data_IF_006667955198
#
_entry.id   IF_006667955198
#
_cell.length_a   1.000
_cell.length_b   1.000
_cell.length_c   1.000
_cell.angle_alpha   90.00
_cell.angle_beta   90.00
_cell.angle_gamma   90.00
#
_symmetry.space_group_name_H-M   'P 1'
#
loop_
_entity.id
_entity.type
_entity.pdbx_description
1 polymer ?
#
# COMPACT_ATOMS: atom_id res chain seq x y z
N UNK A 1 4.57 13.84 -23.01
CA UNK A 1 3.57 12.72 -22.95
C UNK A 1 4.11 11.53 -22.43
N UNK A 2 3.05 11.08 -21.96
CA UNK A 2 3.60 9.95 -20.59
C UNK A 2 3.55 8.39 -21.33
N UNK A 3 4.38 7.65 -21.89
CA UNK A 3 4.81 6.73 -22.52
C UNK A 3 4.87 5.20 -21.41
N UNK A 4 3.97 4.34 -21.30
CA UNK A 4 3.75 3.43 -20.54
C UNK A 4 4.69 2.49 -21.53
N UNK A 5 5.58 1.74 -20.72
CA UNK A 5 5.80 0.64 -20.43
C UNK A 5 5.59 -0.97 -20.00
N UNK A 6 4.89 -1.68 -20.69
CA UNK A 6 5.33 -2.84 -20.10
C UNK A 6 6.96 -3.39 -19.72
N UNK A 7 6.02 -3.83 -18.41
CA UNK A 7 7.68 -5.26 -17.42
C UNK A 7 7.24 -6.36 -17.21
N UNK A 8 7.92 -7.36 -17.60
CA UNK A 8 7.38 -8.55 -17.33
C UNK A 8 7.73 -8.75 -15.46
N UNK A 9 6.49 -9.56 -14.93
CA UNK A 9 6.51 -9.03 -13.59
C UNK A 9 7.37 -10.73 -13.22
N UNK A 10 7.53 -11.60 -14.33
CA UNK A 10 7.57 -13.06 -13.60
C UNK A 10 7.15 -14.00 -12.24
N UNK A 11 6.04 -13.78 -12.40
CA UNK A 11 5.64 -14.23 -11.55
C UNK A 11 4.42 -15.98 -12.40
N UNK A 12 4.66 -16.51 -11.46
CA UNK A 12 4.00 -18.27 -11.79
C UNK A 12 2.36 -18.06 -12.15
N UNK A 13 1.83 -17.05 -11.16
CA UNK A 13 0.23 -17.03 -11.42
C UNK A 13 -0.10 -15.19 -10.94
N UNK A 14 -1.63 -14.99 -11.00
CA UNK A 14 -2.07 -14.22 -11.00
C UNK A 14 -1.37 -13.20 -9.70
N UNK A 15 -0.98 -11.77 -10.06
CA UNK A 15 -0.56 -10.54 -8.99
C UNK A 15 -1.74 -9.74 -8.91
N UNK A 16 -2.13 -9.69 -7.00
CA UNK A 16 -3.04 -9.28 -6.71
C UNK A 16 -2.58 -7.97 -6.23
N UNK A 17 -1.54 -7.47 -6.04
CA UNK A 17 -1.11 -6.18 -5.31
C UNK A 17 0.03 -5.37 -5.96
N UNK A 18 0.47 -4.11 -5.89
CA UNK A 18 1.67 -3.47 -6.38
C UNK A 18 1.32 -2.10 -5.45
N UNK A 19 3.14 -1.86 -4.91
CA UNK A 19 2.85 -0.90 -4.07
C UNK A 19 4.11 -0.29 -4.11
N UNK A 20 4.37 0.76 -4.50
CA UNK A 20 5.49 1.53 -4.16
C UNK A 20 6.58 2.19 -2.78
N UNK A 21 7.37 2.11 -2.70
CA UNK A 21 8.03 3.19 -1.75
C UNK A 21 7.43 4.28 -1.64
N UNK A 22 7.58 5.18 -0.32
CA UNK A 22 8.03 6.45 -0.35
C UNK A 22 8.28 7.18 -1.57
N UNK A 23 9.75 6.78 -1.71
CA UNK A 23 10.11 7.79 -2.74
C UNK A 23 9.68 7.25 -4.25
N UNK A 24 8.91 6.41 -4.62
CA UNK A 24 8.92 5.96 -5.85
C UNK A 24 9.44 5.12 -6.64
N UNK A 25 10.61 5.11 -6.43
CA UNK A 25 11.88 4.39 -6.84
C UNK A 25 12.07 2.77 -6.39
N UNK A 26 11.32 2.37 -5.47
CA UNK A 26 11.19 0.92 -5.49
C UNK A 26 9.35 0.48 -5.68
N UNK A 27 9.61 -0.76 -6.11
CA UNK A 27 7.76 -0.90 -5.91
C UNK A 27 7.92 -2.82 -5.29
N UNK A 28 6.86 -3.06 -4.09
CA UNK A 28 6.75 -4.51 -4.27
C UNK A 28 5.40 -4.91 -5.04
N UNK A 29 5.55 -6.01 -5.79
CA UNK A 29 4.65 -7.16 -6.25
C UNK A 29 4.19 -8.08 -5.72
N UNK A 30 2.68 -8.72 -5.08
CA UNK A 30 2.57 -10.03 -4.95
C UNK A 30 1.62 -11.14 -5.19
N UNK A 31 1.51 -12.33 -5.47
CA UNK A 31 1.10 -13.32 -6.14
C UNK A 31 0.20 -14.41 -5.74
N UNK A 32 -0.54 -15.02 -6.21
CA UNK A 32 -1.09 -16.38 -5.79
C UNK A 32 0.26 -17.48 -5.85
N UNK A 33 1.39 -17.01 -6.67
CA UNK A 33 2.39 -17.85 -6.97
C UNK A 33 3.64 -17.94 -5.34
N UNK A 34 2.82 -17.68 -3.95
CA UNK A 34 3.31 -17.61 -2.73
C UNK A 34 4.40 -16.48 -2.35
N UNK A 35 4.95 -15.99 -3.24
CA UNK A 35 5.74 -14.97 -3.67
C UNK A 35 5.52 -13.43 -3.47
N UNK A 36 7.07 -12.53 -2.76
CA UNK A 36 7.20 -11.60 -2.66
C UNK A 36 8.15 -11.09 -4.04
N UNK A 37 7.93 -10.18 -4.77
CA UNK A 37 9.64 -9.30 -5.54
C UNK A 37 9.20 -7.73 -5.01
N UNK A 38 10.77 -7.59 -5.22
CA UNK A 38 11.15 -6.06 -5.20
C UNK A 38 11.61 -5.62 -6.42
N UNK A 39 11.88 -4.49 -6.64
CA UNK A 39 12.23 -4.11 -7.91
C UNK A 39 12.22 -2.41 -7.75
N UNK A 40 13.92 -2.22 -8.04
CA UNK A 40 14.09 -1.14 -8.30
C UNK A 40 13.74 -0.58 -9.53
N UNK A 41 14.11 1.04 -9.80
CA UNK A 41 13.86 2.08 -10.55
C UNK A 41 15.60 2.23 -10.95
N UNK A 42 16.08 2.26 -11.96
CA UNK A 42 17.60 2.43 -12.46
C UNK A 42 17.22 3.85 -12.81
N UNK A 43 18.15 4.52 -13.03
CA UNK A 43 17.97 6.02 -13.94
C UNK A 43 17.81 5.98 -14.93
N UNK A 44 17.55 5.18 -15.75
CA UNK A 44 17.15 5.50 -17.26
C UNK A 44 15.84 5.09 -16.66
N UNK A 45 15.17 4.89 -15.89
CA UNK A 45 13.62 4.91 -15.71
C UNK A 45 13.00 3.41 -15.78
N UNK A 46 14.06 2.36 -15.94
CA UNK A 46 13.82 1.42 -16.45
C UNK A 46 13.37 0.23 -14.90
N UNK A 47 13.09 -0.61 -15.30
CA UNK A 47 12.48 -1.48 -13.64
C UNK A 47 13.28 -2.83 -13.59
N UNK A 48 13.65 -3.26 -12.61
CA UNK A 48 14.60 -4.19 -12.29
C UNK A 48 14.68 -5.28 -10.72
N UNK A 49 14.30 -6.35 -11.35
CA UNK A 49 13.52 -7.12 -9.91
C UNK A 49 15.37 -7.30 -9.21
N UNK A 50 14.87 -6.66 -7.94
CA UNK A 50 16.22 -6.91 -7.03
C UNK A 50 15.99 -8.21 -6.13
N UNK A 51 15.02 -7.93 -5.69
CA UNK A 51 15.09 -9.66 -4.84
C UNK A 51 13.85 -10.10 -5.07
N UNK A 52 13.71 -11.89 -5.25
CA UNK A 52 12.26 -12.30 -4.82
C UNK A 52 12.35 -13.50 -4.06
N UNK A 53 11.28 -13.73 -3.39
CA UNK A 53 11.17 -14.88 -2.47
C UNK A 53 10.02 -15.43 -1.80
N UNK A 54 9.60 -16.14 -1.65
CA UNK A 54 8.78 -17.13 -0.92
C UNK A 54 8.37 -16.52 0.50
N UNK A 55 7.01 -16.24 0.55
CA UNK A 55 6.88 -15.56 1.54
C UNK A 55 5.77 -16.19 2.55
N UNK A 56 4.96 -16.91 1.89
CA UNK A 56 3.63 -17.60 2.23
C UNK A 56 3.68 -18.52 2.15
N UNK A 57 2.31 -19.63 2.72
CA UNK A 57 1.75 -20.83 2.39
C UNK A 57 0.99 -20.82 1.63
N UNK A 58 0.49 -19.53 1.37
CA UNK A 58 -0.86 -19.34 0.28
C UNK A 58 -0.54 -17.99 -0.89
N UNK A 59 -1.12 -17.78 -1.58
CA UNK A 59 -1.75 -16.68 -2.11
C UNK A 59 -1.43 -15.13 -1.31
N UNK A 60 -0.77 -14.37 -1.54
CA UNK A 60 -0.63 -13.10 -1.27
C UNK A 60 -1.05 -12.01 -1.62
N UNK A 61 -2.41 -11.41 -0.77
CA UNK A 61 -3.10 -10.79 -1.37
C UNK A 61 -2.85 -9.65 -1.62
N UNK A 62 -2.35 -8.70 -0.65
CA UNK A 62 -1.77 -7.51 -0.27
C UNK A 62 -0.34 -7.26 -0.01
N UNK A 63 0.54 -6.61 -0.37
CA UNK A 63 1.67 -6.30 -0.04
C UNK A 63 1.91 -4.13 0.34
N UNK A 64 2.56 -3.70 0.91
CA UNK A 64 2.91 -2.43 1.61
C UNK A 64 4.24 -2.02 2.43
N UNK A 65 4.36 -0.76 2.06
CA UNK A 65 5.76 -0.21 2.70
C UNK A 65 5.85 0.40 4.00
N UNK A 66 6.33 0.34 4.83
CA UNK A 66 6.46 1.32 5.78
C UNK A 66 7.30 2.78 5.46
N UNK A 67 7.15 3.92 6.85
CA UNK A 67 7.58 5.23 6.35
C UNK A 67 8.78 4.72 6.22
N UNK A 68 9.99 5.68 5.48
CA UNK A 68 11.61 4.90 5.44
C UNK A 68 12.60 5.25 7.07
N UNK A 69 11.46 5.97 7.72
CA UNK A 69 11.91 6.37 9.21
C UNK A 69 11.75 5.32 9.46
N UNK A 70 11.57 4.52 9.68
CA UNK A 70 11.25 2.66 10.65
C UNK A 70 12.35 2.26 9.26
N UNK A 71 13.02 2.27 8.70
CA UNK A 71 14.10 1.42 7.61
C UNK A 71 13.34 1.27 6.39
N UNK A 72 13.93 0.18 5.58
CA UNK A 72 13.29 -0.45 4.57
C UNK A 72 12.28 -1.82 5.24
N UNK A 73 11.48 -1.40 5.46
CA UNK A 73 10.15 -2.62 5.91
C UNK A 73 9.04 -2.57 4.93
N UNK A 74 8.59 -4.12 4.81
CA UNK A 74 7.54 -4.28 4.07
C UNK A 74 6.37 -5.51 5.18
N UNK A 75 5.22 -5.23 4.84
CA UNK A 75 4.88 -6.24 5.35
C UNK A 75 4.19 -7.00 3.92
N UNK A 76 3.16 -8.21 4.20
CA UNK A 76 2.38 -8.99 3.12
C UNK A 76 1.33 -9.76 3.94
N UNK A 77 0.36 -9.77 3.41
CA UNK A 77 -1.13 -11.08 3.76
C UNK A 77 -1.39 -11.89 3.35
N UNK A 78 -1.69 -12.74 3.85
CA UNK A 78 -2.05 -13.96 2.98
C UNK A 78 -3.33 -14.93 2.85
N UNK A 79 -3.75 -15.89 2.22
CA UNK A 79 -5.12 -16.48 2.52
C UNK A 79 -4.52 -17.43 3.95
N UNK A 80 -3.30 -17.89 3.51
CA UNK A 80 -2.79 -19.05 4.83
C UNK A 80 -3.07 -18.42 5.97
N UNK A 81 -3.65 -17.20 6.58
CA UNK A 81 -4.08 -16.33 7.27
C UNK A 81 -3.27 -16.05 8.41
N UNK A 82 -2.03 -15.37 7.93
CA UNK A 82 -0.97 -14.78 8.22
C UNK A 82 -0.52 -13.58 7.42
N UNK A 83 -0.05 -12.54 8.38
CA UNK A 83 0.83 -11.72 7.60
C UNK A 83 2.11 -11.71 8.25
N UNK A 84 2.74 -11.03 7.97
CA UNK A 84 4.44 -11.41 7.75
C UNK A 84 5.21 -9.91 7.57
N UNK A 85 5.97 -9.62 8.46
CA UNK A 85 7.19 -8.19 8.71
C UNK A 85 7.95 -8.95 8.13
N UNK A 86 8.46 -7.89 7.16
CA UNK A 86 10.10 -7.95 6.02
C UNK A 86 10.87 -7.17 6.26
N UNK A 87 11.98 -7.09 6.62
CA UNK A 87 13.44 -5.89 6.80
C UNK A 87 14.00 -5.92 5.61
N UNK A 88 14.65 -5.39 5.02
CA UNK A 88 15.52 -5.72 3.93
C UNK A 88 17.34 -5.20 4.52
N UNK A 89 17.94 -6.32 4.75
CA UNK A 89 19.54 -6.17 4.73
C UNK A 89 20.70 -6.09 3.86
N UNK A 90 20.80 -4.92 3.78
CA UNK A 90 21.72 -4.64 3.08
C UNK A 90 22.96 -4.88 3.43
N UNK A 91 23.28 -6.22 2.82
CA UNK A 91 24.58 -6.46 3.38
C UNK A 91 26.01 -5.88 2.29
N UNK A 92 26.78 -5.50 3.12
CA UNK A 92 28.46 -5.35 2.95
C UNK A 92 29.15 -6.84 2.35
N UNK A 93 28.31 -7.24 1.09
CA UNK A 93 29.12 -8.83 0.86
C UNK A 93 30.47 -8.61 -0.28
N UNK A 94 31.65 -8.64 1.08
CA UNK A 94 33.04 -8.86 -0.08
C UNK A 94 33.35 -9.72 -1.05
N UNK A 95 31.52 -10.46 -1.73
CA UNK A 95 31.29 -11.17 -2.83
C UNK A 95 31.29 -10.67 -3.96
N UNK A 96 32.15 -10.54 -4.93
CA UNK A 96 31.77 -9.58 -6.01
C UNK A 96 31.13 -9.91 -6.93
N UNK A 97 29.62 -10.96 -6.33
CA UNK A 97 29.16 -11.51 -7.41
C UNK A 97 27.63 -11.66 -6.91
N UNK A 98 27.69 -11.29 -5.77
CA UNK A 98 26.23 -11.27 -5.09
C UNK A 98 25.88 -9.75 -3.96
N UNK A 99 26.10 -9.06 -4.38
CA UNK A 99 25.81 -7.56 -3.72
C UNK A 99 24.29 -7.41 -3.54
N UNK A 100 23.27 -8.25 -3.80
CA UNK A 100 21.88 -8.14 -3.46
C UNK A 100 21.65 -7.90 -1.93
N UNK A 101 21.03 -7.33 -1.90
CA UNK A 101 20.02 -7.32 -0.51
C UNK A 101 19.03 -8.33 -0.62
N UNK A 102 18.90 -8.61 1.00
CA UNK A 102 18.28 -9.82 1.16
C UNK A 102 17.07 -9.38 2.01
N UNK A 103 15.86 -10.15 2.32
CA UNK A 103 14.79 -9.26 3.07
C UNK A 103 14.68 -10.79 3.98
N UNK A 104 14.80 -10.60 5.50
CA UNK A 104 14.80 -11.43 6.57
C UNK A 104 12.98 -11.17 7.04
N UNK A 105 12.31 -11.90 6.87
CA UNK A 105 11.39 -12.27 8.26
C UNK A 105 11.60 -12.46 9.38
N UNK A 106 11.50 -10.81 9.68
CA UNK A 106 11.15 -10.49 10.63
C UNK A 106 10.38 -10.80 12.04
N UNK A 107 9.26 -10.97 11.78
CA UNK A 107 7.87 -11.79 12.51
C UNK A 107 6.94 -12.13 11.51
N UNK A 108 5.75 -13.18 12.32
CA UNK A 108 4.73 -13.34 11.55
C UNK A 108 3.57 -13.45 12.56
N UNK A 109 2.73 -12.61 11.88
CA UNK A 109 1.44 -12.48 12.79
C UNK A 109 0.32 -13.13 12.34
N UNK A 110 -0.26 -14.02 13.83
CA UNK A 110 -0.88 -15.54 13.52
C UNK A 110 -2.07 -15.30 14.11
N UNK A 111 -2.49 -14.83 14.76
CA UNK A 111 -3.99 -13.95 15.64
C UNK A 111 -5.05 -14.21 14.57
N UNK A 112 -4.85 -14.31 13.26
CA UNK A 112 -6.49 -13.85 12.62
C UNK A 112 -6.90 -15.99 12.27
N UNK A 113 -8.07 -16.08 12.70
CA UNK A 113 -8.76 -17.36 12.30
C UNK A 113 -9.02 -17.75 10.86
N UNK A 114 -8.76 -16.78 9.96
CA UNK A 114 -9.06 -16.78 8.26
C UNK A 114 -8.22 -15.97 7.63
N UNK A 115 -8.46 -15.82 6.57
CA UNK A 115 -7.64 -15.50 5.60
C UNK A 115 -7.54 -14.10 5.98
N UNK A 116 -6.19 -12.75 5.23
CA UNK A 116 -6.17 -11.70 6.14
C UNK A 116 -6.29 -11.12 4.54
N UNK A 117 -6.69 -10.29 4.38
CA UNK A 117 -7.81 -9.71 3.17
C UNK A 117 -6.87 -8.58 2.93
N UNK A 118 -6.18 -7.89 3.61
CA UNK A 118 -5.44 -6.92 3.77
C UNK A 118 -4.76 -6.05 4.63
N UNK A 119 -3.71 -5.78 4.43
CA UNK A 119 -2.35 -4.86 5.53
C UNK A 119 -1.82 -3.43 5.21
N UNK A 120 -2.35 -2.85 6.44
CA UNK A 120 -1.45 -1.26 5.77
C UNK A 120 -0.91 -0.59 7.00
N UNK A 121 0.39 -0.09 7.38
CA UNK A 121 1.37 0.65 8.09
C UNK A 121 0.29 1.97 7.99
N UNK A 122 -0.23 2.05 9.49
CA UNK A 122 -0.33 3.52 9.84
C UNK A 122 0.65 4.34 9.82
N UNK A 123 0.58 6.07 9.85
CA UNK A 123 0.70 7.10 9.27
C UNK A 123 2.16 7.15 10.22
N UNK A 124 3.01 7.66 10.17
CA UNK A 124 4.44 7.52 10.48
C UNK A 124 4.42 8.04 11.99
N UNK A 125 3.42 9.55 12.19
CA UNK A 125 3.30 10.27 13.68
C UNK A 125 2.64 8.96 14.46
N UNK A 126 2.26 8.36 14.49
CA UNK A 126 1.55 7.06 15.11
C UNK A 126 2.89 5.84 15.74
N UNK A 127 3.89 6.28 15.46
CA UNK A 127 4.83 4.93 15.28
C UNK A 127 4.71 3.98 14.25
N UNK A 128 5.39 2.68 14.59
CA UNK A 128 5.55 1.77 13.71
C UNK A 128 4.27 0.73 13.78
N UNK A 129 3.32 1.15 13.77
CA UNK A 129 1.88 0.37 13.68
C UNK A 129 1.15 -0.33 12.32
N UNK A 130 1.13 -1.31 12.40
CA UNK A 130 0.40 -2.28 10.85
C UNK A 130 -0.98 -2.68 11.67
N UNK A 131 -1.77 -2.14 10.61
CA UNK A 131 -3.58 -2.94 10.91
C UNK A 131 -3.42 -3.99 9.73
N UNK A 132 -4.06 -5.01 9.92
CA UNK A 132 -4.57 -6.40 9.34
C UNK A 132 -6.19 -6.08 9.34
N UNK A 133 -6.83 -6.16 8.12
CA UNK A 133 -8.05 -6.80 8.33
C UNK A 133 -8.41 -8.17 7.35
N UNK A 134 -9.34 -8.95 7.87
CA UNK A 134 -9.51 -10.51 7.99
C UNK A 134 -10.90 -10.48 7.68
N UNK A 135 -11.21 -11.43 6.90
CA UNK A 135 -12.24 -12.24 6.39
C UNK A 135 -13.66 -12.89 7.80
N UNK A 136 -13.05 -12.87 8.95
CA UNK A 136 -13.49 -13.29 10.07
C UNK A 136 -14.31 -12.00 10.77
N UNK A 137 -14.21 -10.81 9.84
CA UNK A 137 -14.56 -9.26 10.15
C UNK A 137 -14.04 -8.60 11.59
N UNK A 138 -13.27 -8.98 11.59
CA UNK A 138 -12.34 -8.19 12.65
C UNK A 138 -10.91 -7.40 12.22
N UNK A 139 -10.13 -6.17 12.58
CA UNK A 139 -9.42 -5.67 12.33
C UNK A 139 -8.36 -5.69 13.56
N UNK A 140 -6.91 -5.73 13.25
CA UNK A 140 -5.87 -6.48 14.35
C UNK A 140 -5.36 -5.22 14.26
N UNK A 141 -4.71 -4.49 14.88
CA UNK A 141 -3.79 -3.17 15.03
C UNK A 141 -2.66 -3.74 15.66
N UNK A 142 -1.22 -3.61 15.46
CA UNK A 142 -0.38 -4.71 15.97
C UNK A 142 1.01 -3.04 15.57
N UNK A 143 1.55 -3.12 17.19
CA UNK A 143 2.60 -2.39 17.00
C UNK A 143 3.74 -2.54 17.53
N UNK A 144 4.97 -2.21 16.83
CA UNK A 144 6.26 -2.51 17.58
C UNK A 144 6.51 -1.29 18.65
N UNK A 145 6.65 -1.91 20.21
CA UNK A 145 7.00 -1.38 20.90
C UNK A 145 8.87 -0.65 20.80
N UNK A 146 9.33 -1.02 20.13
CA UNK A 146 11.01 -0.99 19.41
C UNK A 146 11.22 -1.20 18.12
N UNK A 147 11.50 -0.16 17.70
CA UNK A 147 11.63 0.23 15.87
C UNK A 147 13.08 -0.61 16.08
N UNK A 148 13.72 -0.56 16.59
CA UNK A 148 15.02 -1.02 16.49
C UNK A 148 15.15 -2.68 16.46
N UNK A 149 13.99 -3.23 17.32
CA UNK A 149 13.63 -4.31 17.10
C UNK A 149 12.19 -5.17 16.24
N UNK A 150 12.59 -5.04 15.21
CA UNK A 150 11.32 -5.56 14.19
C UNK A 150 10.25 -6.93 14.79
N UNK A 151 11.48 -7.90 14.91
CA UNK A 151 10.70 -9.00 15.50
C UNK A 151 9.53 -9.08 16.51
N UNK A 152 9.71 -8.09 17.25
CA UNK A 152 8.79 -7.95 19.10
C UNK A 152 7.46 -6.55 18.17
N UNK A 153 5.83 -7.78 17.76
CA UNK A 153 5.25 -6.96 17.90
C UNK A 153 3.85 -7.29 18.53
N UNK A 154 3.40 -6.55 19.31
CA UNK A 154 2.62 -6.45 20.15
C UNK A 154 1.23 -5.91 19.24
N UNK A 155 -0.45 -6.75 19.76
CA UNK A 155 -1.66 -6.56 19.26
C UNK A 155 -2.24 -5.80 20.10
N UNK A 156 -2.41 -4.41 19.88
CA UNK A 156 -3.19 -3.30 20.56
C UNK A 156 -4.26 -3.54 20.78
N UNK A 157 -5.06 -3.43 19.32
CA UNK A 157 -6.81 -3.21 19.37
C UNK A 157 -6.92 -4.49 18.89
N UNK A 158 -8.16 -5.38 18.86
CA UNK A 158 -8.77 -5.41 17.65
C UNK A 158 -10.29 -4.92 17.93
N UNK A 159 -11.09 -4.57 16.81
CA UNK A 159 -12.08 -4.27 16.03
C UNK A 159 -12.85 -5.24 15.33
N UNK A 160 -14.34 -5.06 16.50
CA UNK A 160 -15.23 -6.34 15.25
C UNK A 160 -16.16 -5.63 14.53
N UNK A 161 -15.53 -5.65 13.34
CA UNK A 161 -17.06 -4.96 12.43
C UNK A 161 -18.05 -5.74 11.72
N UNK A 162 -17.98 -7.13 12.35
CA UNK A 162 -19.63 -7.67 12.15
C UNK A 162 -19.83 -8.22 10.44
N UNK A 163 -19.27 -7.98 9.68
CA UNK A 163 -19.35 -8.05 8.15
C UNK A 163 -17.67 -8.79 7.92
N UNK A 164 -17.29 -9.48 7.21
CA UNK A 164 -16.25 -9.93 6.71
C UNK A 164 -15.67 -8.55 6.02
N UNK A 165 -14.52 -8.23 6.26
CA UNK A 165 -12.90 -7.16 6.15
C UNK A 165 -12.79 -7.53 4.99
N UNK A 166 -12.62 -6.86 3.83
CA UNK A 166 -12.16 -6.70 2.28
C UNK A 166 -10.83 -5.74 1.91
N UNK A 167 -10.89 -4.91 2.43
CA UNK A 167 -10.28 -3.96 2.37
C UNK A 167 -9.91 -2.28 3.64
N UNK A 168 -9.04 -1.71 3.99
CA UNK A 168 -8.86 -0.79 5.06
C UNK A 168 -7.87 0.27 4.72
N UNK A 169 -8.50 1.67 5.39
CA UNK A 169 -7.69 2.46 4.95
C UNK A 169 -7.51 3.17 5.94
N UNK A 170 -6.66 3.92 6.74
CA UNK A 170 -5.91 4.75 7.61
C UNK A 170 -5.81 6.07 7.33
N UNK A 171 -6.98 6.95 8.24
CA UNK A 171 -6.54 8.49 7.76
C UNK A 171 -4.91 9.21 7.69
N UNK A 172 -4.80 9.15 6.51
CA UNK A 172 -3.01 9.87 6.82
C UNK A 172 -3.16 11.38 7.79
N UNK A 173 -4.14 11.76 7.79
CA UNK A 173 -3.75 13.49 8.48
C UNK A 173 -2.90 13.22 9.42
N UNK A 174 -1.98 14.29 9.57
CA UNK A 174 -0.66 14.26 10.46
C UNK A 174 -0.88 15.53 11.55
N UNK A 175 -2.59 15.99 11.57
CA UNK A 175 -3.18 16.89 12.39
C UNK A 175 -3.22 16.36 13.69
N UNK A 176 -2.89 16.85 14.70
CA UNK A 176 -2.89 16.31 16.24
C UNK A 176 -4.72 16.94 16.45
N UNK A 177 -4.77 18.26 15.80
CA UNK A 177 -6.62 18.48 16.24
C UNK A 177 -7.52 17.22 15.27
N UNK A 178 -6.84 16.00 14.65
CA UNK A 178 -7.97 15.09 14.33
C UNK A 178 -7.70 13.93 15.06
N UNK A 179 -8.76 13.24 15.91
CA UNK A 179 -8.11 11.52 15.72
C UNK A 179 -7.86 10.88 15.30
N UNK A 180 -6.83 10.05 15.07
CA UNK A 180 -6.55 8.92 14.31
C UNK A 180 -7.64 7.83 13.96
N UNK A 181 -8.42 7.93 12.42
CA UNK A 181 -9.10 7.37 11.95
C UNK A 181 -8.89 5.77 10.96
N UNK A 182 -9.72 4.52 10.82
CA UNK A 182 -9.85 4.02 10.02
C UNK A 182 -10.56 3.53 9.21
N UNK A 183 -10.92 3.72 7.99
CA UNK A 183 -12.34 3.20 7.20
C UNK A 183 -12.12 1.73 7.31
N UNK A 184 -13.07 0.96 7.07
CA UNK A 184 -13.65 -1.09 6.72
C UNK A 184 -14.24 -0.94 5.82
N UNK A 185 -13.68 -1.80 4.78
CA UNK A 185 -14.69 -2.25 3.97
C UNK A 185 -15.11 -3.44 4.06
N UNK A 186 -16.42 -4.05 3.45
CA UNK A 186 -16.81 -5.18 3.29
C UNK A 186 -17.36 -5.96 2.13
N UNK A 187 -16.50 -6.94 1.45
CA UNK A 187 -16.97 -7.33 0.46
C UNK A 187 -18.27 -7.96 0.67
N UNK A 188 -18.60 -8.70 1.45
CA UNK A 188 -20.22 -9.21 1.77
C UNK A 188 -21.37 -8.81 0.72
N UNK A 189 -21.35 -10.45 0.43
CA UNK A 189 -22.36 -10.03 -1.31
C UNK A 189 -23.78 -10.31 -0.42
N UNK A 190 -24.02 -10.29 1.04
CA UNK A 190 -25.14 -10.62 1.61
C UNK A 190 -26.51 -9.73 1.41
N UNK A 191 -27.39 -9.45 0.85
CA UNK A 191 -28.18 -8.52 0.50
C UNK A 191 -28.92 -7.78 2.01
N UNK A 192 -28.81 -8.19 3.22
CA UNK A 192 -29.23 -8.31 4.50
C UNK A 192 -28.15 -7.58 5.25
N UNK A 193 -27.32 -7.27 4.86
CA UNK A 193 -26.28 -6.14 5.24
C UNK A 193 -25.99 -4.66 4.84
N UNK A 194 -26.94 -4.18 5.30
CA UNK A 194 -27.19 -2.84 5.07
C UNK A 194 -26.29 -1.60 4.51
N UNK A 195 -24.67 -1.68 4.92
CA UNK A 195 -24.04 -0.99 5.14
C UNK A 195 -22.56 -1.92 5.29
N UNK A 196 -22.09 -1.60 4.26
CA UNK A 196 -20.57 -2.44 3.95
C UNK A 196 -19.25 -1.29 3.94
N UNK A 197 -19.58 -0.25 5.15
CA UNK A 197 -18.50 0.45 5.07
C UNK A 197 -18.44 1.25 6.48
N UNK A 198 -17.51 0.81 7.23
CA UNK A 198 -17.73 1.49 8.70
C UNK A 198 -16.33 2.17 9.12
N UNK A 199 -16.57 2.96 9.69
CA UNK A 199 -15.60 4.51 10.12
C UNK A 199 -15.34 4.08 11.45
N UNK A 200 -14.07 4.05 12.45
CA UNK A 200 -13.76 4.26 13.26
C UNK A 200 -12.53 5.15 13.84
N UNK A 201 -12.84 5.61 15.41
CA UNK A 201 -11.86 6.63 15.49
C UNK A 201 -11.19 6.32 16.75
N UNK A 202 -10.35 6.34 16.88
CA UNK A 202 -9.57 6.32 18.51
C UNK A 202 -9.83 7.37 19.25
N UNK A 203 -10.04 6.57 20.50
CA UNK A 203 -10.75 7.94 21.59
C UNK A 203 -9.17 7.50 22.86
N UNK A 204 -8.83 9.25 22.75
CA UNK A 204 -7.23 8.66 23.84
C UNK A 204 -7.84 8.29 25.33
N UNK A 205 -9.52 9.00 25.31
CA UNK A 205 -9.82 9.14 26.69
C UNK A 205 -10.02 7.12 26.76
N UNK A 206 -10.58 6.85 26.34
CA UNK A 206 -10.44 5.12 26.46
C UNK A 206 -9.81 4.51 26.28
N UNK A 207 -8.74 4.72 25.56
CA UNK A 207 -7.58 3.94 24.63
C UNK A 207 -7.86 3.10 23.55
N UNK A 208 -9.03 3.36 23.17
CA UNK A 208 -9.94 1.92 22.19
C UNK A 208 -10.55 2.97 20.79
N UNK A 209 -10.50 2.36 19.92
CA UNK A 209 -11.08 2.22 18.70
C UNK A 209 -12.63 2.53 19.17
N UNK A 210 -13.65 3.33 18.79
CA UNK A 210 -14.83 3.72 18.60
C UNK A 210 -15.12 3.55 17.10
N UNK A 211 -16.55 2.90 16.82
CA UNK A 211 -17.41 3.06 15.57
C UNK A 211 -17.79 4.30 15.91
N UNK A 212 -17.05 5.78 14.67
CA UNK A 212 -17.40 6.87 14.63
C UNK A 212 -19.22 7.05 13.98
N UNK A 213 -18.79 6.20 13.39
CA UNK A 213 -19.77 6.33 11.44
C UNK A 213 -19.83 5.01 10.36
N UNK A 214 -20.82 4.92 10.02
CA UNK A 214 -21.45 3.86 8.73
C UNK A 214 -22.34 4.36 7.74
N UNK A 215 -21.13 4.39 6.54
CA UNK A 215 -21.45 4.88 5.72
C UNK A 215 -23.20 3.93 4.82
N UNK A 216 -24.41 3.89 5.45
CA UNK A 216 -25.69 3.36 5.04
C UNK A 216 -26.07 3.54 3.39
N UNK A 217 -25.68 4.71 2.70
CA UNK A 217 -25.39 4.36 1.80
C UNK A 217 -24.69 3.74 0.49
N UNK A 218 -23.64 2.95 1.19
CA UNK A 218 -23.32 1.63 0.57
C UNK A 218 -23.49 0.31 0.80
N UNK A 219 -24.26 0.15 0.10
CA UNK A 219 -24.95 -1.62 -0.14
C UNK A 219 -23.94 -2.71 -1.31
N UNK A 220 -23.35 -1.93 -1.95
CA UNK A 220 -22.77 -2.98 -2.58
C UNK A 220 -21.56 -2.93 -2.43
N UNK A 221 -21.07 -4.33 -2.63
CA UNK A 221 -19.77 -5.35 -2.32
C UNK A 221 -18.46 -3.90 -2.51
N UNK A 222 -17.85 -3.99 -1.38
CA UNK A 222 -16.90 -3.34 -1.67
C UNK A 222 -15.39 -4.15 -1.64
N UNK A 223 -14.89 -3.70 -2.70
CA UNK A 223 -13.43 -4.06 -3.19
C UNK A 223 -11.91 -3.04 -2.38
N UNK A 224 -12.44 -2.03 -2.75
CA UNK A 224 -11.04 -1.49 -2.04
C UNK A 224 -11.39 0.05 -1.60
N UNK A 225 -10.48 0.49 -0.94
CA UNK A 225 -11.19 1.79 -0.03
C UNK A 225 -9.82 2.93 0.23
N UNK A 226 -10.15 3.85 0.00
CA UNK A 226 -8.68 5.01 0.18
C UNK A 226 -9.51 6.36 0.57
N UNK A 227 -8.32 6.95 2.02
CA UNK A 227 -8.46 8.04 2.51
C UNK A 227 -7.68 9.35 1.42
N UNK A 228 -8.00 10.58 1.36
CA UNK A 228 -7.17 10.94 0.62
C UNK A 228 -6.14 11.83 1.56
N UNK A 229 -5.09 11.53 1.41
CA UNK A 229 -4.04 13.01 1.99
C UNK A 229 -5.07 14.09 2.32
N UNK A 230 -4.44 14.52 3.41
CA UNK A 230 -5.85 15.92 3.70
C UNK A 230 -4.66 17.24 4.08
N UNK A 231 -4.25 17.37 3.14
CA UNK A 231 -2.88 18.61 3.02
C UNK A 231 -4.10 19.71 2.64
N UNK A 232 -3.94 20.47 3.89
CA UNK A 232 -4.52 22.23 3.98
C UNK A 232 -6.58 21.90 4.02
N UNK A 233 -7.12 20.84 3.85
CA UNK A 233 -8.49 20.82 3.97
C UNK A 233 -8.99 20.25 5.39
N UNK A 234 -9.94 21.38 5.43
CA UNK A 234 -10.76 21.10 7.46
C UNK A 234 -11.46 19.86 7.30
N UNK A 235 -11.56 18.96 6.58
CA UNK A 235 -12.35 18.17 6.18
C UNK A 235 -12.01 16.62 5.27
N UNK A 236 -12.30 15.74 5.59
CA UNK A 236 -11.46 13.83 5.58
C UNK A 236 -12.31 14.16 4.03
N UNK A 237 -11.97 13.04 2.79
CA UNK A 237 -12.85 12.74 1.49
C UNK A 237 -12.02 11.31 1.61
N UNK A 238 -12.85 10.47 1.48
CA UNK A 238 -13.16 9.18 1.48
C UNK A 238 -13.01 8.28 -0.16
N UNK A 239 -12.80 7.74 -0.89
CA UNK A 239 -12.86 7.46 -1.76
C UNK A 239 -13.23 5.65 -1.83
N UNK A 240 -14.10 5.35 -2.15
CA UNK A 240 -14.62 3.58 -2.17
C UNK A 240 -14.68 2.88 -3.20
N UNK A 241 -14.35 1.60 -3.97
CA UNK A 241 -14.68 1.31 -4.80
C UNK A 241 -15.34 0.17 -4.77
N UNK A 242 -16.53 0.15 -5.34
CA UNK A 242 -18.02 -0.45 -5.41
C UNK A 242 -18.00 -1.06 -7.02
N UNK A 243 -19.06 -1.68 -7.29
CA UNK A 243 -20.18 -1.40 -8.46
C UNK A 243 -20.02 0.21 -9.33
N UNK A 244 -19.63 1.21 -8.41
CA UNK A 244 -18.91 2.48 -8.86
C UNK A 244 -17.90 3.10 -8.38
N UNK A 245 -17.80 3.82 -8.79
CA UNK A 245 -16.76 4.95 -8.21
C UNK A 245 -17.31 5.95 -6.98
N UNK A 246 -16.90 5.74 -5.39
CA UNK A 246 -17.74 6.67 -4.77
C UNK A 246 -17.31 8.06 -3.92
N UNK A 247 -16.87 9.15 -3.97
CA UNK A 247 -16.54 10.04 -3.28
C UNK A 247 -17.11 10.96 -2.20
N UNK A 248 -17.04 10.68 -0.98
CA UNK A 248 -17.55 11.27 0.47
C UNK A 248 -16.18 12.25 1.21
N UNK A 249 -17.38 12.87 1.55
CA UNK A 249 -16.28 14.31 2.53
C UNK A 249 -17.01 13.61 3.78
N UNK A 250 -15.90 14.10 4.32
CA UNK A 250 -16.28 13.85 6.48
C UNK A 250 -15.97 14.94 6.83
N UNK A 251 -16.90 15.79 7.05
CA UNK A 251 -16.66 17.39 7.69
C UNK A 251 -17.24 17.33 9.18
N UNK A 252 -15.86 17.42 10.13
CA UNK A 252 -15.97 17.13 11.61
C UNK A 252 -17.05 18.18 11.99
N UNK A 253 -18.05 17.80 12.84
CA UNK A 253 -19.38 18.36 13.76
C UNK A 253 -18.09 18.82 15.14
N UNK A 254 -18.59 20.30 15.02
CA UNK A 254 -17.75 20.89 16.47
C UNK A 254 -18.60 20.48 17.55
N UNK A 255 -17.94 20.26 18.36
CA UNK A 255 -19.09 19.44 19.91
C UNK A 255 -18.89 21.07 20.39
N UNK A 256 -20.34 21.20 20.94
CA UNK A 256 -21.02 21.73 22.22
C UNK A 256 -20.29 21.47 22.89
N UNK A 257 -19.83 21.84 24.34
CA UNK A 257 -19.17 21.92 25.25
C UNK A 257 -19.93 20.81 26.18
N UNK A 258 -20.99 20.08 26.00
CA UNK A 258 -21.43 19.33 26.98
C UNK A 258 -21.51 17.63 26.49
N UNK A 259 -20.47 17.70 25.40
CA UNK A 259 -20.84 16.15 25.56
C UNK A 259 -19.42 15.48 25.40
N UNK A 260 -18.50 15.45 26.11
CA UNK A 260 -16.76 15.60 26.21
C UNK A 260 -16.76 13.91 26.21
N UNK A 261 -17.16 13.16 26.31
CA UNK A 261 -17.16 11.72 25.82
C UNK A 261 -16.89 10.78 24.54
N UNK A 262 -17.89 11.06 23.40
CA UNK A 262 -18.39 10.93 22.53
C UNK A 262 -17.31 10.37 21.71
N UNK A 263 -17.71 9.91 20.32
CA UNK A 263 -16.53 10.32 18.91
C UNK A 263 -17.18 11.01 18.47
N UNK A 264 -16.15 11.85 17.56
CA UNK A 264 -16.91 12.73 16.57
C UNK A 264 -17.81 12.48 15.81
N UNK A 265 -18.86 13.41 15.65
CA UNK A 265 -19.91 13.13 15.06
C UNK A 265 -19.44 14.07 13.45
N UNK A 266 -19.89 13.07 12.18
CA UNK A 266 -19.28 13.79 11.13
C UNK A 266 -20.63 14.32 10.19
N UNK A 267 -20.75 15.49 9.61
CA UNK A 267 -21.36 15.56 8.28
C UNK A 267 -21.03 15.60 6.97
N UNK A 268 -22.01 13.92 6.68
CA UNK A 268 -20.69 12.81 5.54
C UNK A 268 -21.65 13.47 4.22
N UNK A 269 -21.53 13.73 3.33
CA UNK A 269 -22.03 14.10 1.83
C UNK A 269 -21.07 12.97 0.88
N UNK A 270 -21.81 12.79 0.00
CA UNK A 270 -21.37 11.97 -1.61
C UNK A 270 -21.49 13.37 -2.35
N UNK A 271 -20.23 13.84 -2.53
CA UNK A 271 -19.64 14.84 -3.64
C UNK A 271 -19.36 14.20 -5.30
N UNK A 272 -19.31 12.94 -4.84
CA UNK A 272 -19.39 12.37 -6.46
C UNK A 272 -20.05 10.68 -6.43
N UNK A 273 -20.32 10.56 -7.56
CA UNK A 273 -20.57 8.94 -7.94
C UNK A 273 -20.73 8.69 -9.49
N UNK A 274 -19.67 7.75 -9.86
CA UNK A 274 -19.23 7.56 -11.10
C UNK A 274 -19.52 5.71 -11.29
N UNK A 275 -20.47 5.46 -12.44
CA UNK A 275 -20.63 4.89 -12.52
C UNK A 275 -20.17 4.23 -14.26
N UNK A 276 -19.35 5.27 -14.60
CA UNK A 276 -18.63 5.34 -16.08
C UNK A 276 -18.07 3.80 -16.25
N UNK A 277 -17.37 2.94 -15.38
CA UNK A 277 -16.90 1.39 -15.45
C UNK A 277 -17.53 0.61 -15.92
N UNK A 278 -19.26 1.04 -15.83
CA UNK A 278 -20.25 -0.31 -16.20
C UNK A 278 -19.78 -0.99 -15.56
N UNK A 279 -19.34 -1.46 -15.15
CA UNK A 279 -19.15 -2.85 -14.07
C UNK A 279 -17.98 -2.35 -12.47
N UNK A 280 -17.67 -3.69 -11.95
CA UNK A 280 -16.66 -3.77 -10.92
C UNK A 280 -15.63 -2.81 -10.61
N UNK A 281 -15.71 -1.57 -9.56
CA UNK A 281 -14.10 -1.42 -9.60
C UNK A 281 -13.84 -1.82 -8.12
N UNK A 282 -12.16 -2.13 -8.63
CA UNK A 282 -11.63 -3.46 -7.78
C UNK A 282 -10.81 -2.09 -7.18
N UNK A 283 -10.15 -1.24 -7.78
CA UNK A 283 -9.57 -0.49 -7.19
C UNK A 283 -9.55 0.95 -6.96
N UNK A 284 -9.08 1.92 -5.82
CA UNK A 284 -9.32 2.96 -5.85
C UNK A 284 -7.58 3.96 -5.01
N UNK A 285 -7.37 4.87 -5.82
CA UNK A 285 -5.81 5.11 -5.15
C UNK A 285 -5.64 6.81 -5.45
N UNK A 286 -5.14 7.44 -4.57
CA UNK A 286 -4.84 9.32 -4.25
C UNK A 286 -3.46 9.13 -4.84
N UNK A 287 -3.71 10.51 -5.37
CA UNK A 287 -2.02 11.04 -5.85
C UNK A 287 -1.86 11.55 -3.85
N UNK A 288 -0.14 12.06 -3.98
CA UNK A 288 0.02 12.40 -2.50
C UNK A 288 -0.53 13.57 -2.16
N UNK A 289 -0.79 14.33 -2.91
CA UNK A 289 -1.71 15.64 -2.96
C UNK A 289 -3.21 15.87 -2.23
N UNK A 290 -4.06 14.54 -2.27
CA UNK A 290 -5.29 13.95 -2.44
C UNK A 290 -6.19 15.00 -3.54
N UNK A 291 -5.84 15.12 -4.49
CA UNK A 291 -6.28 16.12 -5.33
C UNK A 291 -7.32 15.94 -6.66
N UNK A 292 -5.97 14.26 -6.86
CA UNK A 292 -6.56 13.46 -8.02
C UNK A 292 -6.99 11.67 -7.54
N UNK A 293 -7.84 11.27 -8.05
CA UNK A 293 -8.25 9.86 -7.75
C UNK A 293 -7.84 9.28 -8.86
N UNK A 294 -7.42 7.56 -8.86
CA UNK A 294 -7.51 7.13 -9.93
C UNK A 294 -8.51 5.86 -9.22
N UNK A 295 -9.26 5.20 -10.52
CA UNK A 295 -10.04 4.01 -10.09
C UNK A 295 -9.99 3.13 -11.50
N UNK A 296 -9.74 1.69 -11.11
CA UNK A 296 -9.76 0.40 -11.96
C UNK A 296 -10.96 0.04 -11.93
N UNK A 297 -11.31 -1.03 -13.10
CA UNK A 297 -12.65 -1.80 -12.89
C UNK A 297 -12.48 -2.71 -14.26
N UNK A 298 -13.36 -4.14 -14.23
CA UNK A 298 -13.52 -4.73 -15.38
C UNK A 298 -13.27 -3.94 -17.46
N UNK A 299 -13.46 -2.68 -16.84
CA UNK A 299 -13.58 -2.44 -18.09
C UNK A 299 -12.10 -2.56 -19.11
N UNK A 300 -11.08 -2.44 -18.58
CA UNK A 300 -9.52 -2.51 -18.68
C UNK A 300 -8.93 -0.91 -18.37
N UNK A 301 -10.01 -0.36 -18.00
CA UNK A 301 -9.58 1.29 -17.84
C UNK A 301 -9.38 1.58 -16.63
N UNK A 302 -8.01 2.54 -16.93
CA UNK A 302 -7.99 3.64 -15.43
C UNK A 302 -8.44 4.60 -15.49
N UNK A 303 -9.30 5.03 -14.77
CA UNK A 303 -9.68 6.53 -14.74
C UNK A 303 -9.08 7.29 -13.69
N UNK A 304 -8.74 8.61 -14.05
CA UNK A 304 -8.28 10.31 -13.67
C UNK A 304 -9.47 11.13 -13.25
N UNK A 305 -9.64 11.17 -11.86
CA UNK A 305 -10.60 11.71 -11.88
C UNK A 305 -10.30 12.94 -10.69
N UNK A 306 -10.65 14.30 -10.98
CA UNK A 306 -10.43 15.58 -10.38
C UNK A 306 -11.50 16.13 -9.95
N UNK A 307 -11.49 17.12 -8.85
CA UNK A 307 -12.12 18.36 -8.46
C UNK A 307 -12.09 19.56 -9.09
N UNK A 308 -12.66 20.33 -9.36
CA UNK A 308 -12.68 21.97 -10.32
C UNK A 308 -13.07 22.50 -8.73
N UNK A 309 -12.62 23.77 -8.95
CA UNK A 309 -12.89 24.65 -7.72
C UNK A 309 -14.21 24.89 -7.19
N UNK A 310 -14.94 24.41 -7.70
CA UNK A 310 -16.79 23.97 -7.14
C UNK A 310 -17.21 22.75 -6.61
N UNK A 311 -16.17 22.01 -5.95
CA UNK A 311 -15.65 20.48 -5.70
C UNK A 311 -16.49 20.25 -6.74
N UNK A 312 -17.30 20.32 -8.07
CA UNK A 312 -17.66 18.89 -8.71
C UNK A 312 -16.62 18.40 -9.26
N UNK A 313 -16.37 17.17 -9.54
CA UNK A 313 -15.80 16.17 -9.74
C UNK A 313 -15.87 15.29 -11.35
N UNK A 314 -14.57 15.41 -11.73
CA UNK A 314 -14.81 14.99 -13.51
C UNK A 314 -13.41 14.25 -14.05
N UNK A 315 -14.13 13.23 -14.43
CA UNK A 315 -12.81 12.27 -14.92
C UNK A 315 -12.36 13.34 -15.97
N UNK A 316 -10.82 13.11 -15.61
CA UNK A 316 -9.65 13.71 -16.85
C UNK A 316 -9.18 13.40 -17.54
N UNK A 317 -8.75 12.07 -17.60
CA UNK A 317 -8.26 11.20 -18.22
C UNK A 317 -8.51 9.65 -18.42
N UNK A 318 -8.74 8.69 -19.09
CA UNK A 318 -8.81 7.68 -19.53
C UNK A 318 -7.11 6.46 -20.16
N UNK A 319 -7.11 5.50 -19.17
CA UNK A 319 -6.01 5.32 -19.92
C UNK A 319 -6.39 3.58 -19.92
N UNK A 320 -6.31 2.92 -21.04
CA UNK A 320 -6.85 1.55 -21.83
C UNK A 320 -5.58 0.92 -21.24
N UNK A 321 -5.52 -0.52 -20.87
CA UNK A 321 -4.51 -1.78 -19.86
C UNK A 321 -3.26 -1.92 -20.99
N UNK A 322 -3.64 -1.09 -22.51
CA UNK A 322 -1.98 -1.22 -23.20
C UNK A 322 -1.63 0.35 -23.16
N UNK A 323 -1.68 0.90 -21.97
CA UNK A 323 -1.07 2.15 -21.61
C UNK A 323 -1.53 3.51 -22.59
N UNK A 324 -2.21 3.31 -23.81
CA UNK A 324 -2.73 4.61 -24.59
C UNK A 324 -4.26 4.99 -23.93
N UNK A 325 -4.09 6.38 -24.12
CA UNK A 325 -4.90 7.21 -23.47
C UNK A 325 -6.35 7.12 -24.76
N UNK A 326 -7.37 7.02 -24.26
CA UNK A 326 -8.31 7.30 -24.87
C UNK A 326 -9.00 8.74 -25.43
N UNK A 327 -8.36 8.84 -26.43
CA UNK A 327 -8.88 10.04 -27.04
C UNK A 327 -10.51 10.25 -27.00
N UNK A 328 -10.50 11.00 -25.99
CA UNK A 328 -12.41 11.12 -26.93
C UNK A 328 -13.14 11.55 -27.71
N UNK A 329 -13.62 10.87 -29.07
CA UNK A 329 -14.63 10.98 -29.49
C UNK A 329 -16.18 10.00 -28.97
N UNK A 330 -16.57 11.26 -28.80
CA UNK A 330 -18.31 10.27 -28.35
C UNK A 330 -18.85 10.23 -29.72
N UNK A 331 -19.02 8.86 -29.94
CA UNK A 331 -19.86 8.59 -31.09
C UNK A 331 -20.77 8.10 -30.37
N UNK A 332 -21.76 8.98 -31.03
CA UNK A 332 -23.34 8.65 -30.58
C UNK A 332 -23.81 7.35 -31.79
N UNK A 333 -24.16 6.19 -31.12
CA UNK A 333 -24.20 4.91 -31.55
C UNK A 333 -25.75 5.21 -31.88
N UNK A 334 -26.01 6.02 -33.36
CA UNK A 334 -27.36 5.86 -34.36
C UNK A 334 -27.86 4.02 -34.06
N UNK A 335 -29.23 4.52 -33.49
CA UNK A 335 -29.80 3.13 -33.96
C UNK A 335 -30.24 2.80 -35.60
N UNK A 336 -29.41 1.40 -36.62
CA UNK A 336 -30.54 1.71 -37.35
C UNK A 336 -31.54 0.34 -37.29
N UNK A 337 -32.74 0.29 -37.77
CA UNK A 337 -32.71 0.17 -39.73
C UNK A 337 -34.04 0.64 -40.53
N UNK A 338 -33.96 1.24 -41.42
CA UNK A 338 -34.72 0.61 -42.70
C UNK A 338 -34.44 1.30 -44.03
N UNK A 339 -35.20 0.95 -45.19
CA UNK A 339 -35.29 1.29 -46.54
C UNK A 339 -36.08 2.82 -46.61
N UNK A 340 -35.47 3.21 -47.86
CA UNK A 340 -35.77 4.97 -47.76
C UNK A 340 -37.10 4.45 -49.12
N UNK A 341 -37.91 5.59 -49.60
CA UNK A 341 -38.84 5.50 -50.52
C UNK A 341 -38.84 7.70 -50.51
N UNK A 342 -39.28 8.47 -51.68
CA UNK A 342 -38.87 9.67 -51.56
C UNK A 342 -40.33 10.43 -51.58
N UNK A 343 -39.55 11.68 -51.56
CA UNK A 343 -40.40 13.05 -51.87
C UNK A 343 -40.26 14.28 -51.13
N UNK A 344 -40.39 15.75 -51.98
CA UNK A 344 -39.45 16.70 -51.28
C UNK A 344 -40.19 18.16 -50.56
N UNK A 345 -39.80 18.85 -50.33
CA UNK A 345 -40.63 20.10 -49.66
C UNK A 345 -40.80 19.85 -47.89
N UNK A 346 -40.55 21.21 -47.12
CA UNK A 346 -40.62 22.39 -46.93
C UNK A 346 -39.97 22.75 -46.48
N UNK A 347 -40.30 24.64 -46.01
CA UNK A 347 -39.64 25.39 -45.18
C UNK A 347 -39.39 25.98 -43.57
N UNK A 348 -38.77 26.82 -43.95
CA UNK A 348 -38.43 27.66 -42.37
C UNK A 348 -37.97 26.99 -40.57
N UNK A 349 -36.54 27.42 -40.43
CA UNK A 349 -36.61 28.89 -39.55
C UNK A 349 -36.62 28.07 -38.04
N UNK A 350 -36.40 28.63 -37.02
CA UNK A 350 -34.71 29.63 -36.68
C UNK A 350 -33.95 29.65 -35.94
N UNK A 351 -33.03 30.55 -35.28
CA UNK A 351 -31.85 30.23 -34.20
C UNK A 351 -31.41 29.17 -34.05
N UNK A 352 -29.83 29.22 -33.69
CA UNK A 352 -29.23 30.01 -32.97
C UNK A 352 -28.21 29.63 -31.52
N UNK A 353 -27.65 29.82 -31.28
CA UNK A 353 -26.22 30.46 -31.60
C UNK A 353 -24.87 29.70 -30.93
N UNK A 354 -23.61 30.14 -31.99
CA UNK A 354 -22.30 30.32 -31.83
C UNK A 354 -21.43 29.65 -30.44
N UNK A 355 -20.73 28.54 -30.93
CA UNK A 355 -19.83 27.53 -30.45
C UNK A 355 -18.41 28.87 -30.59
N UNK A 356 -18.21 29.45 -30.25
CA UNK A 356 -16.61 30.25 -29.79
C UNK A 356 -15.75 29.03 -29.76
N UNK A 357 -14.70 29.42 -30.65
CA UNK A 357 -13.24 28.57 -30.89
C UNK A 357 -12.50 29.41 -30.02
N UNK A 358 -11.36 29.06 -28.18
CA UNK A 358 -10.66 29.84 -28.33
C UNK A 358 -9.41 28.91 -28.59
N UNK A 359 -8.51 28.72 -29.58
CA UNK A 359 -7.12 28.30 -30.22
C UNK A 359 -6.31 29.18 -28.79
N UNK A 360 -5.17 28.36 -28.49
CA UNK A 360 -4.30 28.28 -27.55
C UNK A 360 -2.55 28.24 -28.78
N UNK A 361 -1.85 29.41 -28.53
CA UNK A 361 -0.56 28.71 -29.71
C UNK A 361 0.19 28.01 -28.96
N UNK A 362 1.01 27.24 -29.53
CA UNK A 362 1.78 26.53 -28.72
C UNK A 362 3.17 27.43 -28.29
N UNK A 363 3.56 27.38 -26.91
CA UNK A 363 4.54 27.92 -26.15
C UNK A 363 6.34 27.04 -26.48
N UNK A 364 7.26 27.90 -27.26
CA UNK A 364 8.46 27.19 -27.23
C UNK A 364 9.25 26.96 -26.14
N UNK A 365 10.25 25.77 -25.88
CA UNK A 365 10.56 25.50 -25.18
C UNK A 365 12.43 26.33 -24.69
N UNK A 366 12.52 26.83 -24.12
CA UNK A 366 14.05 27.47 -23.63
C UNK A 366 15.08 26.68 -23.72
N UNK A 367 16.16 27.32 -24.57
CA UNK A 367 17.30 26.66 -25.16
C UNK A 367 17.59 27.66 -24.15
N UNK A 368 18.72 26.73 -23.41
CA UNK A 368 19.41 27.33 -22.40
C UNK A 368 21.00 27.21 -22.69
N UNK A 369 21.32 28.35 -23.55
CA UNK A 369 22.78 28.67 -24.07
C UNK A 369 23.89 28.87 -23.51
N UNK A 370 24.82 28.04 -23.60
CA UNK A 370 26.29 28.67 -22.66
C UNK A 370 27.08 29.77 -22.93
N UNK A 371 27.27 30.64 -21.82
CA UNK A 371 28.04 31.49 -21.81
C UNK A 371 28.80 31.55 -20.59
N UNK A 372 30.03 31.30 -20.70
CA UNK A 372 30.90 32.02 -19.48
C UNK A 372 31.26 33.37 -19.35
N UNK A 373 31.38 34.16 -17.89
CA UNK A 373 32.47 34.43 -17.53
C UNK A 373 32.77 34.95 -16.11
N UNK A 374 33.48 35.00 -15.34
CA UNK A 374 34.11 35.94 -14.13
C UNK A 374 33.48 36.35 -13.26
N UNK A 375 32.96 36.09 -12.42
CA UNK A 375 33.86 36.54 -10.50
C UNK A 375 34.52 35.22 -10.13
N UNK A 376 35.38 35.28 -9.73
CA UNK A 376 36.56 34.15 -8.96
C UNK A 376 36.03 34.54 -7.41
N UNK A 377 36.03 34.27 -6.50
CA UNK A 377 37.01 34.15 -5.38
C UNK A 377 37.10 32.98 -4.72
N UNK A 378 38.40 33.05 -4.05
CA UNK A 378 39.23 31.48 -4.08
C UNK A 378 38.76 31.48 -2.38
N UNK A 379 38.55 30.19 -2.41
CA UNK A 379 39.04 28.83 -1.29
C UNK A 379 39.70 27.67 -1.53
N UNK A 380 40.64 27.69 -0.65
CA UNK A 380 41.53 26.10 -1.33
C UNK A 380 40.55 24.89 -1.13
N UNK A 381 41.37 24.10 -2.07
CA UNK A 381 40.77 22.60 -2.02
C UNK A 381 41.48 22.26 -0.70
N UNK A 382 40.46 20.73 -0.20
CA UNK A 382 41.27 20.08 1.03
C UNK A 382 42.40 19.17 1.04
N UNK A 383 43.27 19.17 1.74
CA UNK A 383 44.08 18.20 1.30
C UNK A 383 43.85 16.63 1.47
N UNK A 384 44.60 15.77 0.54
CA UNK A 384 44.19 14.43 0.27
C UNK A 384 44.66 13.96 1.51
N UNK A 385 44.36 12.90 1.90
CA UNK A 385 44.60 11.63 3.07
C UNK A 385 45.72 11.10 2.76
N UNK A 386 46.29 10.35 3.99
CA UNK A 386 47.69 9.85 4.40
C UNK A 386 47.48 8.44 3.92
N UNK A 387 48.74 8.16 3.12
CA UNK A 387 48.99 7.03 2.81
C UNK A 387 48.95 5.77 4.38
N UNK A 388 48.29 4.24 3.89
CA UNK A 388 48.17 3.28 4.68
C UNK A 388 49.60 3.14 5.33
N UNK A 389 50.14 2.43 6.16
CA UNK A 389 51.10 1.97 7.24
C UNK A 389 52.04 0.83 6.51
N UNK A 390 53.02 0.47 6.22
CA UNK A 390 53.90 -0.70 5.64
C UNK A 390 53.44 -1.92 6.25
N UNK A 391 53.22 -2.73 5.49
CA UNK A 391 53.21 -4.69 5.94
C UNK A 391 54.37 -4.74 6.67
N UNK A 392 54.28 -5.58 7.90
CA UNK A 392 54.69 -5.79 8.70
C UNK A 392 55.38 -7.43 8.00
N UNK A 393 57.06 -7.62 7.60
CA UNK A 393 57.12 -9.00 6.84
C UNK A 393 56.71 -10.52 7.31
N UNK A 394 56.75 -11.59 6.64
CA UNK A 394 56.40 -12.79 7.47
C UNK A 394 57.75 -13.15 7.51
N UNK A 395 57.99 -13.90 9.05
CA UNK A 395 59.10 -14.66 9.61
C UNK A 395 59.19 -16.37 9.27
N UNK A 396 59.38 -16.71 7.86
CA UNK A 396 59.59 -18.15 7.78
C UNK A 396 59.71 -19.21 8.73
N UNK A 397 59.50 -20.63 8.81
CA UNK A 397 59.88 -21.49 9.54
C UNK A 397 60.91 -21.40 10.35
N UNK A 398 60.99 -22.18 11.49
CA UNK A 398 61.83 -23.61 12.11
C UNK A 398 61.24 -24.46 12.38
N UNK A 399 61.43 -25.77 11.76
CA UNK A 399 60.99 -27.04 11.69
C UNK A 399 62.09 -27.94 13.45
N UNK A 400 61.45 -28.76 13.80
CA UNK A 400 62.52 -29.68 14.62
C UNK A 400 60.97 -31.10 14.85
N UNK A 401 62.38 -32.04 14.60
CA UNK A 401 61.18 -33.69 14.58
C UNK A 401 60.38 -34.23 15.58
N UNK A 402 59.99 -35.73 15.58
CA UNK A 402 60.03 -36.59 16.07
C UNK A 402 58.84 -36.63 17.75
N UNK A 403 58.40 -37.47 18.14
CA UNK A 403 58.58 -39.28 17.64
C UNK A 403 57.18 -39.55 17.90
N UNK A 404 57.25 -40.96 16.75
CA UNK A 404 56.45 -42.08 16.76
C UNK A 404 55.68 -42.82 18.00
N UNK A 405 54.09 -43.01 17.69
CA UNK A 405 54.06 -44.01 18.86
C UNK A 405 52.26 -44.43 17.85
N UNK A 406 52.16 -45.66 17.59
CA UNK A 406 50.71 -46.40 17.20
C UNK A 406 49.91 -46.65 18.02
N UNK A 407 48.22 -46.93 17.95
CA UNK A 407 47.68 -47.69 18.34
C UNK A 407 46.67 -47.58 17.80
N UNK A 408 45.82 -49.04 17.53
CA UNK A 408 44.64 -49.60 16.66
C UNK A 408 43.00 -48.64 17.27
N UNK A 409 42.11 -48.25 16.22
CA UNK A 409 40.81 -48.47 16.03
C UNK A 409 40.30 -50.09 16.23
N UNK A 410 39.07 -50.46 16.66
CA UNK A 410 37.60 -49.71 16.52
C UNK A 410 36.32 -50.49 17.59
N UNK A 411 35.73 -50.87 17.50
CA UNK A 411 34.06 -50.35 18.85
C UNK A 411 33.91 -51.72 19.22
N UNK A 412 32.01 -52.13 19.62
CA UNK A 412 31.30 -51.36 20.06
C UNK A 412 30.46 -51.45 21.03
N UNK A 413 29.08 -51.14 21.97
CA UNK A 413 27.99 -51.66 22.33
C UNK A 413 27.19 -51.36 23.75
N UNK A 414 26.17 -50.72 23.31
CA UNK A 414 24.51 -51.05 24.08
C UNK A 414 24.20 -50.74 25.36
N UNK A 415 23.29 -50.99 25.45
CA UNK A 415 22.25 -50.53 26.89
C UNK A 415 21.61 -49.65 28.34
N UNK A 416 21.39 -49.43 28.51
CA UNK A 416 19.64 -49.47 28.61
C UNK A 416 18.97 -49.44 30.16
N UNK A 417 17.54 -48.75 30.14
CA UNK A 417 16.63 -48.45 30.86
C UNK A 417 17.18 -47.28 32.37
N UNK A 418 15.72 -46.95 33.14
CA UNK A 418 14.77 -47.15 32.98
C UNK A 418 14.14 -46.30 34.22
N UNK A 419 12.83 -45.43 34.50
CA UNK A 419 12.26 -44.71 35.57
C UNK A 419 11.94 -45.49 36.79
N UNK A 420 11.88 -45.26 37.89
CA UNK A 420 10.37 -45.42 38.43
C UNK A 420 10.20 -43.38 39.25
N UNK A 421 9.46 -43.48 40.35
CA UNK A 421 8.12 -42.17 40.79
C UNK A 421 7.24 -42.83 41.76
N UNK A 422 7.14 -41.06 42.01
CA UNK A 422 6.13 -40.72 43.02
C UNK A 422 6.40 -41.20 44.94
N UNK A 423 5.98 -40.68 45.85
CA UNK A 423 4.44 -39.83 45.89
C UNK A 423 4.45 -38.31 46.83
N UNK A 424 3.39 -37.81 46.99
CA UNK A 424 3.08 -36.52 47.68
C UNK A 424 2.60 -36.89 49.54
N UNK A 425 2.63 -36.03 50.04
CA UNK A 425 1.51 -36.01 51.03
C UNK A 425 1.00 -34.36 51.42
N UNK A 426 -0.22 -34.10 52.17
CA UNK A 426 -0.79 -33.10 51.98
C UNK A 426 -0.68 -32.33 53.09
N UNK A 427 -1.33 -30.99 53.43
CA UNK A 427 -2.51 -30.66 54.34
C UNK A 427 -2.92 -29.44 54.25
N UNK A 428 -4.02 -28.94 54.60
CA UNK A 428 -4.88 -28.13 55.47
C UNK A 428 -4.59 -26.73 55.85
N UNK A 429 -5.01 -25.41 55.44
CA UNK A 429 -6.40 -25.01 55.42
C UNK A 429 -6.37 -24.04 56.75
N UNK A 430 -7.05 -22.83 56.36
CA UNK A 430 -7.56 -21.59 56.80
C UNK A 430 -6.70 -20.31 56.22
#
# INVERSE_FOLDING_TARGET
MFVARSIAADHKDLIHDVSFDFHGRRMATCSSDQSVKVWDKSESGDWHCTASWKTHSGSVWRVTWAHPEFGQVLASCSFDRTAAVWEEIVGESNDKLRGQSHWVKRTTLVDSRTSVTDVKFAPKHMGLMLATCSADGIVRIYEAPDVMNLSQWSLQHEISCKLSCSCISWNPSSSRAHSPMIAVGSDDSSPNAMAKVQIFEYNENTRKYAKAETLMTVTDPVHDIAFAPNLGRSYHILAIATKDVRIFTLKPVRKELTSSGGPTKFEIHIVAQFDNHNSQVWRVSWNITGTVLASSGDDGCVRLWKANYMDNWKCTGILKGNGSPVNGSTQQGNPNPSLGSSIPNLQNSLNGSSAGRYFFPLLDSPQAGSRWSNYAQLLPSPPPPPPPPPSLPLLAEHSCDADTANLQCPPPCRQSLSRPLNPLTENEGV
#
